data_IF_125900246966
#
_entry.id   IF_125900246966
#
_cell.length_a   1.000
_cell.length_b   1.000
_cell.length_c   1.000
_cell.angle_alpha   90.00
_cell.angle_beta   90.00
_cell.angle_gamma   90.00
#
_symmetry.space_group_name_H-M   'P 1'
#
loop_
_entity.id
_entity.type
_entity.pdbx_description
1 polymer ?
#
# COMPACT_ATOMS: atom_id res chain seq x y z
N UNK A 1 8.95 4.47 -5.56
CA UNK A 1 9.68 5.93 -5.29
C UNK A 1 9.68 5.90 -3.71
N UNK A 2 10.66 6.65 -3.20
CA UNK A 2 10.81 6.39 -1.53
C UNK A 2 10.65 8.36 -1.37
N UNK A 3 9.72 8.61 -0.73
CA UNK A 3 9.58 9.85 0.17
C UNK A 3 8.94 9.94 1.37
N UNK A 4 9.67 10.50 2.09
CA UNK A 4 10.93 11.96 1.98
C UNK A 4 11.89 10.36 1.17
N UNK A 5 12.88 11.06 0.75
CA UNK A 5 13.99 10.28 -0.29
C UNK A 5 15.00 9.98 1.26
N UNK A 6 16.04 9.70 1.79
CA UNK A 6 17.21 9.09 2.80
C UNK A 6 17.34 10.79 3.16
N UNK A 7 17.88 11.87 2.51
CA UNK A 7 18.47 12.68 2.39
C UNK A 7 17.62 14.33 3.62
N UNK A 8 15.94 13.71 3.30
CA UNK A 8 15.30 14.39 3.81
C UNK A 8 14.28 13.58 5.36
N UNK A 9 15.19 12.50 5.25
CA UNK A 9 14.25 11.77 6.30
C UNK A 9 14.71 12.30 7.72
N UNK A 10 15.67 12.32 7.94
CA UNK A 10 16.19 13.17 9.43
C UNK A 10 16.26 14.53 9.19
N UNK A 11 16.19 15.46 8.11
CA UNK A 11 17.14 17.06 7.98
C UNK A 11 15.62 17.55 9.10
N UNK A 12 16.36 18.11 9.99
CA UNK A 12 15.31 18.94 11.00
C UNK A 12 14.88 20.39 10.06
N UNK A 13 15.66 20.59 9.44
CA UNK A 13 15.25 22.06 8.81
C UNK A 13 14.50 21.62 8.12
N UNK A 14 14.05 20.78 7.09
CA UNK A 14 12.94 20.28 6.21
C UNK A 14 11.92 20.02 6.89
N UNK A 15 11.78 19.50 7.73
CA UNK A 15 10.68 19.18 8.84
C UNK A 15 9.29 19.99 8.52
N UNK A 16 9.42 21.34 8.69
CA UNK A 16 8.65 22.12 8.46
C UNK A 16 7.77 22.28 6.76
N UNK A 17 8.98 21.64 5.48
CA UNK A 17 8.44 21.33 4.30
C UNK A 17 7.51 20.16 4.32
N UNK A 18 8.10 19.03 5.14
CA UNK A 18 7.08 18.46 5.35
C UNK A 18 5.97 18.27 5.72
N UNK A 19 5.69 19.09 7.13
CA UNK A 19 4.30 19.52 7.90
C UNK A 19 3.29 20.18 6.93
N UNK A 20 4.15 21.11 6.44
CA UNK A 20 3.40 22.44 5.37
C UNK A 20 2.83 21.35 4.04
N UNK A 21 3.46 20.34 3.52
CA UNK A 21 2.87 19.72 2.59
C UNK A 21 1.68 18.95 3.11
N UNK A 22 1.89 18.17 4.68
CA UNK A 22 0.92 16.94 4.50
C UNK A 22 -0.35 18.51 4.79
N UNK A 23 -0.35 19.00 5.89
CA UNK A 23 -1.57 19.89 6.36
C UNK A 23 -1.81 21.00 5.03
N UNK A 24 -1.20 20.95 4.51
CA UNK A 24 -1.76 21.70 2.98
C UNK A 24 -2.69 20.88 1.93
N UNK A 25 -2.35 20.19 2.05
CA UNK A 25 -2.83 18.95 0.94
C UNK A 25 -4.65 18.54 1.39
N UNK A 26 -3.94 17.88 2.80
CA UNK A 26 -5.39 18.06 3.69
C UNK A 26 -6.43 19.17 3.75
N UNK A 27 -5.87 20.00 4.15
CA UNK A 27 -6.47 21.11 4.45
C UNK A 27 -7.46 21.58 3.45
N UNK A 28 -6.96 21.75 2.18
CA UNK A 28 -7.51 21.93 0.82
C UNK A 28 -8.49 20.84 0.74
N UNK A 29 -9.21 19.89 1.18
CA UNK A 29 -9.69 18.46 0.69
C UNK A 29 -10.02 18.06 1.61
N UNK A 30 -10.40 18.87 2.59
CA UNK A 30 -11.11 17.97 4.51
C UNK A 30 -12.41 17.73 4.71
N UNK A 31 -13.44 17.76 3.55
CA UNK A 31 -14.29 17.85 3.74
C UNK A 31 -14.74 17.33 2.02
N UNK A 32 -13.87 17.44 1.64
CA UNK A 32 -14.07 16.97 0.11
C UNK A 32 -14.77 15.58 0.08
N UNK A 33 -16.24 14.62 -0.13
CA UNK A 33 -16.44 13.44 -0.21
C UNK A 33 -15.94 12.55 -1.13
N UNK A 34 -15.34 13.14 -1.74
CA UNK A 34 -14.70 12.72 -3.15
C UNK A 34 -13.59 11.74 -2.86
N UNK A 35 -13.10 12.33 -1.56
CA UNK A 35 -12.06 11.58 -0.89
C UNK A 35 -12.34 10.82 0.08
N UNK A 36 -12.30 9.15 -0.39
CA UNK A 36 -12.46 8.14 0.90
C UNK A 36 -11.60 7.81 1.75
N UNK A 37 -10.69 8.62 1.87
CA UNK A 37 -8.85 8.48 3.30
C UNK A 37 -8.29 9.03 2.70
N UNK A 38 -7.44 9.00 3.48
CA UNK A 38 -5.36 9.49 3.63
C UNK A 38 -4.42 8.08 4.30
N UNK A 39 -3.83 7.75 3.14
CA UNK A 39 -3.14 7.27 3.11
C UNK A 39 -1.76 7.61 3.27
N UNK A 40 -1.21 8.17 4.46
CA UNK A 40 -0.44 9.33 4.99
C UNK A 40 1.00 8.97 4.62
N UNK A 41 1.61 7.54 4.48
CA UNK A 41 3.03 6.87 3.83
C UNK A 41 3.24 5.56 3.67
N UNK A 42 3.01 5.43 2.11
CA UNK A 42 3.32 4.31 2.02
C UNK A 42 4.61 3.39 2.31
N UNK A 43 4.68 2.21 2.65
CA UNK A 43 5.84 1.00 3.07
C UNK A 43 7.32 1.69 3.48
N UNK A 44 7.21 3.06 4.76
CA UNK A 44 7.90 3.76 4.64
C UNK A 44 9.15 3.50 5.80
N UNK A 45 9.17 1.80 5.55
CA UNK A 45 10.32 1.21 5.72
C UNK A 45 11.16 0.56 5.07
N UNK A 46 10.66 0.71 3.97
CA UNK A 46 10.75 -0.54 3.35
C UNK A 46 12.27 -0.16 2.37
N UNK A 47 13.08 -1.18 2.37
CA UNK A 47 14.81 -0.56 2.42
C UNK A 47 14.91 -1.41 1.11
N UNK A 48 14.21 -0.48 0.01
CA UNK A 48 13.88 -1.03 -1.49
C UNK A 48 15.52 -1.24 -2.10
N UNK A 49 15.24 -2.48 -3.18
CA UNK A 49 16.68 -2.65 -3.25
C UNK A 49 17.38 -1.56 -4.47
N UNK A 50 16.52 -0.82 -5.14
CA UNK A 50 17.16 -0.13 -5.90
C UNK A 50 17.90 1.49 -5.08
N UNK A 51 17.32 1.29 -4.32
CA UNK A 51 17.85 2.69 -3.64
C UNK A 51 18.98 2.25 -2.28
N UNK A 52 19.19 1.19 -2.29
CA UNK A 52 20.63 0.25 -1.57
C UNK A 52 21.92 1.72 -0.91
N UNK A 53 22.04 2.18 -2.11
CA UNK A 53 23.55 2.99 -2.41
C UNK A 53 23.22 4.01 -1.50
N UNK A 54 22.03 5.02 -1.29
CA UNK A 54 21.87 5.88 -0.96
C UNK A 54 20.79 5.85 0.82
N UNK A 55 20.33 4.80 0.41
CA UNK A 55 19.53 4.08 1.90
C UNK A 55 20.19 4.84 2.66
N UNK A 56 19.36 5.11 4.37
CA UNK A 56 20.60 5.15 5.59
C UNK A 56 20.10 3.97 6.15
N UNK A 57 21.10 3.75 6.99
CA UNK A 57 21.24 2.58 7.78
C UNK A 57 20.34 2.72 8.84
N UNK A 58 19.75 4.11 9.46
CA UNK A 58 19.42 4.25 10.73
C UNK A 58 17.85 4.53 10.10
N UNK A 59 17.73 4.09 8.89
CA UNK A 59 15.92 4.10 8.38
C UNK A 59 14.60 4.02 9.58
N UNK A 60 14.79 3.29 9.60
CA UNK A 60 13.56 2.23 10.58
C UNK A 60 13.58 3.15 11.74
N UNK A 61 14.71 3.51 12.37
CA UNK A 61 14.28 4.71 13.59
C UNK A 61 14.18 6.04 13.14
N UNK A 62 14.57 6.38 11.77
CA UNK A 62 13.71 8.01 11.60
C UNK A 62 12.50 7.73 11.49
N UNK A 63 11.77 7.01 10.41
CA UNK A 63 10.81 6.64 10.10
C UNK A 63 9.92 6.79 11.47
N UNK A 64 10.56 5.93 12.62
CA UNK A 64 9.71 5.74 14.18
C UNK A 64 9.53 7.04 14.84
N UNK A 65 10.76 7.44 14.26
CA UNK A 65 10.55 8.86 14.99
C UNK A 65 9.53 9.89 13.99
N UNK A 66 9.48 9.49 12.97
CA UNK A 66 8.38 10.97 12.19
C UNK A 66 7.47 10.49 11.88
N UNK A 67 7.05 9.04 12.11
CA UNK A 67 5.34 8.38 11.21
C UNK A 67 4.44 9.04 12.11
N UNK A 68 5.04 8.87 13.44
CA UNK A 68 3.63 9.83 15.05
C UNK A 68 3.45 11.01 14.73
N UNK A 69 4.21 11.54 13.91
CA UNK A 69 3.92 13.60 13.78
C UNK A 69 3.25 13.50 12.48
N UNK A 70 3.51 12.78 11.32
CA UNK A 70 2.76 12.74 10.44
C UNK A 70 1.35 12.54 10.91
N UNK A 71 1.00 11.33 11.60
CA UNK A 71 -0.15 11.57 12.09
C UNK A 71 -0.86 12.53 12.77
N UNK A 72 0.04 13.20 13.67
CA UNK A 72 -0.28 14.15 14.61
C UNK A 72 -1.12 15.50 14.02
N UNK A 73 0.31 15.11 12.61
CA UNK A 73 -0.22 16.85 11.62
C UNK A 73 -1.36 16.50 10.91
N UNK A 74 -1.37 14.92 10.11
CA UNK A 74 -2.94 14.75 9.71
C UNK A 74 -4.49 15.10 10.71
N UNK A 75 -3.83 15.05 11.56
CA UNK A 75 -4.96 14.95 12.44
C UNK A 75 -5.32 16.37 13.20
N UNK A 76 -4.45 17.19 12.98
CA UNK A 76 -4.50 18.85 13.84
C UNK A 76 -5.49 19.81 12.62
N UNK A 77 -5.33 19.00 10.87
CA UNK A 77 -6.31 19.95 10.54
C UNK A 77 -8.08 19.27 10.38
N UNK A 78 -8.36 18.10 10.92
CA UNK A 78 -9.43 17.37 11.43
C UNK A 78 -9.31 17.42 9.77
N UNK A 79 -9.71 16.18 8.72
CA UNK A 79 -10.12 16.08 8.06
C UNK A 79 -10.98 14.76 8.40
N UNK A 80 -13.08 14.95 7.55
CA UNK A 80 -13.79 14.08 7.86
C UNK A 80 -13.19 12.75 7.23
N UNK A 81 -12.20 12.60 6.93
CA UNK A 81 -12.11 11.57 5.97
C UNK A 81 -10.78 10.48 7.06
N UNK A 82 -11.31 8.96 6.97
CA UNK A 82 -10.17 8.34 7.78
C UNK A 82 -8.58 8.26 7.79
N UNK A 83 -7.92 8.46 8.40
CA UNK A 83 -6.49 8.11 8.38
C UNK A 83 -6.06 6.86 8.07
N UNK A 84 -5.02 6.64 7.47
CA UNK A 84 -3.91 5.46 7.43
C UNK A 84 -2.56 5.41 6.99
N UNK A 85 -2.02 4.39 6.93
CA UNK A 85 -0.62 3.75 6.75
C UNK A 85 -0.77 2.19 6.75
N UNK A 86 -0.08 1.77 5.76
CA UNK A 86 -0.47 0.36 5.31
C UNK A 86 0.51 -0.62 5.54
N UNK A 87 0.58 -1.62 6.75
CA UNK A 87 1.41 -2.56 6.91
C UNK A 87 1.57 -3.56 5.91
N UNK A 88 3.39 -3.93 5.76
CA UNK A 88 3.26 -4.29 4.37
C UNK A 88 4.23 -5.97 4.17
N UNK A 89 4.73 -5.73 5.67
CA UNK A 89 5.20 -7.39 5.86
C UNK A 89 5.87 -6.99 7.95
N UNK A 90 6.51 -8.39 8.84
CA UNK A 90 6.72 -8.40 9.49
C UNK A 90 5.08 -9.44 10.42
N UNK A 91 4.87 -9.19 11.48
CA UNK A 91 4.46 -10.32 12.24
C UNK A 91 3.35 -8.72 13.30
N UNK A 92 1.55 -9.09 12.69
CA UNK A 92 0.74 -8.27 12.87
C UNK A 92 0.06 -8.70 14.32
N UNK A 93 -0.27 -10.09 14.46
CA UNK A 93 -1.20 -10.05 15.33
C UNK A 93 -0.96 -10.29 17.06
N UNK A 94 0.26 -10.29 16.95
CA UNK A 94 0.99 -10.21 18.32
C UNK A 94 1.29 -9.10 18.61
N UNK A 95 0.75 -8.06 19.55
CA UNK A 95 1.46 -6.66 19.60
C UNK A 95 2.77 -6.55 20.41
N UNK A 96 3.05 -7.67 20.85
CA UNK A 96 4.48 -7.53 21.67
C UNK A 96 5.39 -8.31 20.81
N UNK A 97 5.23 -8.39 19.44
CA UNK A 97 6.06 -8.73 18.37
C UNK A 97 6.29 -8.25 17.39
N UNK A 98 5.44 -7.09 17.20
CA UNK A 98 5.59 -6.21 16.20
C UNK A 98 6.58 -5.32 16.09
N UNK A 99 7.41 -4.76 14.63
CA UNK A 99 7.96 -3.52 14.94
C UNK A 99 7.14 -2.51 15.53
N UNK A 100 8.03 -1.64 15.96
CA UNK A 100 7.84 -0.07 16.41
C UNK A 100 7.06 0.45 15.23
N UNK A 101 7.34 0.12 13.76
CA UNK A 101 6.34 0.92 12.79
C UNK A 101 5.29 0.32 12.81
N UNK A 102 5.04 -1.24 12.52
CA UNK A 102 3.49 -1.44 12.45
C UNK A 102 2.84 -1.28 13.48
N UNK A 103 2.98 -1.06 14.85
CA UNK A 103 2.44 -0.86 16.15
C UNK A 103 1.86 0.84 15.69
N UNK A 104 2.79 1.71 15.43
CA UNK A 104 2.78 3.10 15.04
C UNK A 104 1.33 3.39 14.23
N UNK A 105 1.50 2.30 12.79
CA UNK A 105 0.61 2.29 12.15
C UNK A 105 -0.80 1.74 11.91
N UNK A 106 -0.66 0.67 12.96
CA UNK A 106 -2.00 -0.07 13.31
C UNK A 106 -2.60 0.40 14.60
N UNK A 107 -1.95 1.20 15.28
CA UNK A 107 -2.50 1.73 16.48
C UNK A 107 -2.91 3.37 16.11
N UNK A 108 -2.89 3.59 15.13
CA UNK A 108 -3.36 5.55 14.90
C UNK A 108 -4.25 5.55 13.97
N UNK A 109 -4.42 4.50 13.21
CA UNK A 109 -5.35 3.84 11.61
C UNK A 109 -6.60 4.04 12.04
N UNK A 110 -7.79 5.03 11.37
CA UNK A 110 -8.89 4.58 11.60
C UNK A 110 -9.64 3.63 10.80
N UNK A 111 -9.14 3.27 9.63
CA UNK A 111 -9.20 1.71 9.04
C UNK A 111 -7.81 0.80 8.59
N UNK A 112 -7.83 -0.11 9.20
CA UNK A 112 -6.11 -0.77 8.81
C UNK A 112 -6.74 -0.91 7.49
N UNK A 113 -5.06 -0.97 7.13
CA UNK A 113 -4.79 -1.47 5.89
C UNK A 113 -3.50 -2.20 5.97
N UNK A 114 -3.71 -2.74 4.73
CA UNK A 114 -2.30 -3.80 4.47
C UNK A 114 -1.72 -3.87 2.85
N UNK A 115 -0.41 -4.57 2.64
CA UNK A 115 0.32 -5.07 1.13
C UNK A 115 -0.17 -6.38 1.53
N UNK A 116 -0.61 -7.38 0.22
CA UNK A 116 -0.08 -8.88 0.19
C UNK A 116 -0.12 -8.69 -1.23
N UNK A 117 1.32 -9.46 -1.52
CA UNK A 117 2.04 -9.87 -2.65
C UNK A 117 1.80 -11.43 -3.33
N UNK A 118 1.38 -11.98 -1.55
CA UNK A 118 1.49 -13.32 -1.25
C UNK A 118 0.44 -14.26 -2.15
N UNK A 119 0.31 -15.64 -2.45
CA UNK A 119 -0.85 -16.29 -2.63
C UNK A 119 -2.13 -16.28 -1.72
N UNK A 120 -3.31 -16.88 -2.27
CA UNK A 120 -4.06 -16.44 -1.27
C UNK A 120 -4.17 -17.51 -0.28
N UNK A 121 -3.90 -18.61 0.77
CA UNK A 121 -3.70 -18.62 1.45
C UNK A 121 -2.74 -17.45 2.86
N UNK A 122 -1.41 -16.90 1.82
CA UNK A 122 -1.00 -15.76 2.73
C UNK A 122 -1.79 -14.76 2.97
N UNK A 123 -2.74 -14.35 2.05
CA UNK A 123 -3.36 -13.27 1.94
C UNK A 123 -4.67 -13.60 3.07
N UNK A 124 -4.90 -14.65 3.19
CA UNK A 124 -6.04 -14.99 4.47
C UNK A 124 -5.55 -14.98 5.48
N UNK A 125 -3.99 -15.27 5.69
CA UNK A 125 -3.34 -15.07 6.98
C UNK A 125 -3.19 -14.01 7.01
N UNK A 126 -3.14 -12.82 6.56
CA UNK A 126 -2.98 -11.57 7.07
C UNK A 126 -4.35 -10.80 7.09
N UNK A 127 -5.33 -11.45 6.76
CA UNK A 127 -6.26 -10.56 7.18
C UNK A 127 -6.81 -11.42 8.44
N UNK A 128 -6.46 -12.99 8.86
CA UNK A 128 -6.91 -13.33 10.34
C UNK A 128 -6.02 -12.36 11.04
N UNK A 129 -4.74 -11.99 10.83
CA UNK A 129 -3.62 -11.49 11.76
C UNK A 129 -4.63 -9.73 11.83
N UNK A 130 -5.34 -9.25 11.10
CA UNK A 130 -6.03 -8.19 11.41
C UNK A 130 -7.81 -7.98 11.94
N UNK A 131 -7.96 -9.25 11.91
CA UNK A 131 -9.29 -9.17 12.14
C UNK A 131 -9.96 -9.03 13.88
N UNK A 132 -8.56 -9.02 14.98
CA UNK A 132 -9.04 -8.88 16.08
C UNK A 132 -8.73 -7.23 16.72
N UNK A 133 -8.87 -6.67 15.47
CA UNK A 133 -8.48 -4.78 15.36
C UNK A 133 -9.54 -4.86 15.35
N UNK A 134 -10.13 -4.77 15.13
CA UNK A 134 -12.53 -4.67 15.22
C UNK A 134 -12.64 -3.78 14.32
N UNK A 135 -11.35 -3.71 13.28
CA UNK A 135 -11.86 -2.05 12.26
C UNK A 135 -12.36 -2.59 10.87
N UNK A 136 -12.57 -1.88 9.91
CA UNK A 136 -12.55 -2.00 8.42
C UNK A 136 -11.06 -2.41 8.06
N UNK A 137 -10.87 -3.09 7.24
CA UNK A 137 -9.88 -3.57 6.17
C UNK A 137 -9.75 -3.25 5.05
N UNK A 138 -9.04 -2.38 4.14
CA UNK A 138 -8.41 -2.60 3.16
C UNK A 138 -6.96 -3.11 2.93
N UNK A 139 -6.90 -4.45 1.67
CA UNK A 139 -5.74 -4.31 1.19
C UNK A 139 -5.30 -3.25 0.09
N UNK A 140 -4.39 -1.99 0.41
CA UNK A 140 -4.40 -1.22 -0.38
C UNK A 140 -3.22 -1.55 -1.83
N UNK A 141 -2.72 -2.82 -1.41
CA UNK A 141 -1.61 -3.13 -2.76
C UNK A 141 -1.57 -4.48 -3.21
N UNK A 142 -2.29 -5.09 -3.88
CA UNK A 142 -2.01 -6.67 -4.34
C UNK A 142 -1.64 -6.47 -5.93
N UNK A 143 -1.23 -7.81 -5.75
CA UNK A 143 -1.47 -8.85 -7.35
C UNK A 143 0.12 -8.76 -7.71
N UNK A 144 0.61 -9.89 -7.37
CA UNK A 144 1.95 -10.27 -8.13
C UNK A 144 2.01 -12.09 -8.48
N UNK A 145 0.90 -11.70 -10.26
CA UNK A 145 0.54 -13.43 -10.51
C UNK A 145 2.08 -14.76 -10.65
N UNK A 146 3.31 -14.18 -11.36
CA UNK A 146 4.00 -15.08 -10.42
C UNK A 146 4.66 -15.77 -9.26
N UNK A 147 4.01 -14.84 -8.48
CA UNK A 147 3.72 -15.43 -6.90
C UNK A 147 2.52 -16.31 -6.38
N UNK A 148 1.64 -16.15 -7.19
CA UNK A 148 0.53 -16.84 -6.96
C UNK A 148 -0.46 -16.18 -6.31
N UNK A 149 -0.53 -14.76 -6.33
CA UNK A 149 -1.41 -13.76 -6.13
C UNK A 149 -2.00 -13.45 -7.74
N UNK A 150 -3.00 -14.15 -7.59
CA UNK A 150 -3.85 -13.66 -8.90
C UNK A 150 -5.52 -13.03 -8.27
N UNK A 151 -5.85 -12.70 -9.06
CA UNK A 151 -7.35 -12.13 -9.27
C UNK A 151 -8.31 -12.78 -8.89
N UNK A 152 -8.32 -14.19 -9.05
CA UNK A 152 -9.16 -15.27 -9.05
C UNK A 152 -8.75 -15.83 -7.90
N UNK A 153 -7.96 -16.41 -7.31
CA UNK A 153 -7.43 -16.34 -6.04
C UNK A 153 -7.97 -15.39 -4.72
N UNK A 154 -7.54 -14.31 -5.12
CA UNK A 154 -7.29 -13.42 -4.07
C UNK A 154 -8.83 -12.62 -3.91
N UNK A 155 -9.80 -11.60 -4.34
CA UNK A 155 -11.05 -11.65 -4.84
C UNK A 155 -11.59 -12.03 -4.17
N UNK A 156 -11.56 -13.43 -3.73
CA UNK A 156 -13.29 -14.54 -3.16
C UNK A 156 -12.80 -14.55 -2.08
N UNK A 157 -11.39 -14.03 -1.67
CA UNK A 157 -11.41 -14.54 -0.27
C UNK A 157 -12.15 -12.98 0.61
N UNK A 158 -11.15 -12.15 -0.34
CA UNK A 158 -11.82 -10.12 0.06
C UNK A 158 -13.07 -10.34 0.45
N UNK A 159 -13.80 -10.55 -0.65
CA UNK A 159 -15.13 -10.49 -0.78
C UNK A 159 -16.14 -11.62 0.67
N UNK A 160 -15.29 -12.57 1.13
CA UNK A 160 -15.70 -13.74 1.96
C UNK A 160 -15.00 -13.04 3.55
N UNK A 161 -14.24 -12.13 3.89
CA UNK A 161 -13.81 -11.38 5.18
C UNK A 161 -14.35 -9.93 5.34
N UNK A 162 -15.15 -9.32 4.04
CA UNK A 162 -15.45 -7.73 3.76
C UNK A 162 -13.88 -6.84 3.90
N UNK A 163 -13.58 -7.66 3.21
CA UNK A 163 -12.37 -6.60 2.79
C UNK A 163 -12.27 -6.12 1.54
N UNK A 164 -11.97 -4.91 1.48
CA UNK A 164 -11.61 -3.85 -0.06
C UNK A 164 -10.41 -4.77 -0.25
N UNK A 165 -10.34 -4.51 -1.66
CA UNK A 165 -8.80 -4.58 -2.56
C UNK A 165 -8.31 -3.48 -3.64
N UNK A 166 -7.29 -3.12 -3.83
CA UNK A 166 -6.76 -2.18 -4.59
C UNK A 166 -5.50 -2.68 -5.46
N UNK A 167 -6.10 -2.83 -6.37
CA UNK A 167 -4.59 -3.73 -7.36
C UNK A 167 -3.91 -2.25 -7.59
N UNK A 168 -2.15 -3.12 -7.35
CA UNK A 168 -1.25 -2.00 -7.86
C UNK A 168 -1.21 -1.99 -9.00
N UNK A 169 -1.06 -1.42 -9.78
CA UNK A 169 -0.81 -1.06 -10.99
C UNK A 169 -2.26 -1.45 -12.17
N UNK A 170 -2.68 -0.82 -13.31
CA UNK A 170 -3.65 -1.02 -13.48
C UNK A 170 -3.79 -0.81 -15.19
N UNK A 171 -2.61 -0.19 -15.70
CA UNK A 171 -2.66 0.06 -17.73
C UNK A 171 -1.24 0.17 -17.88
N UNK A 172 -0.60 -0.86 -18.44
CA UNK A 172 0.64 -1.53 -19.15
C UNK A 172 0.54 0.16 -19.76
N UNK A 173 1.91 0.62 -19.21
CA UNK A 173 1.91 1.95 -19.70
C UNK A 173 3.71 2.24 -19.26
N UNK A 174 3.66 3.84 -18.44
CA UNK A 174 5.14 4.47 -18.03
C UNK A 174 5.69 3.73 -17.17
N UNK A 175 4.70 3.42 -16.01
CA UNK A 175 5.13 2.61 -14.89
C UNK A 175 5.58 1.29 -15.37
N UNK A 176 5.19 0.52 -16.05
CA UNK A 176 5.89 -0.46 -16.63
C UNK A 176 5.50 -1.59 -15.54
N UNK A 177 4.31 -1.73 -14.39
CA UNK A 177 3.79 -2.37 -13.29
C UNK A 177 3.35 -3.97 -13.91
N UNK A 178 3.49 -3.88 -15.18
CA UNK A 178 3.33 -5.25 -15.80
C UNK A 178 4.48 -6.05 -16.21
N UNK A 179 5.98 -5.58 -15.96
CA UNK A 179 7.05 -6.22 -15.73
C UNK A 179 7.49 -6.87 -14.28
N UNK A 180 8.35 -7.61 -14.14
CA UNK A 180 8.25 -8.04 -12.36
C UNK A 180 9.08 -7.18 -11.99
N UNK A 181 9.37 -7.03 -10.72
CA UNK A 181 10.56 -6.03 -10.09
C UNK A 181 11.81 -6.51 -10.50
N UNK A 182 11.83 -7.09 -10.87
CA UNK A 182 13.71 -7.42 -11.12
C UNK A 182 14.03 -7.36 -12.47
N UNK A 183 13.32 -6.44 -13.42
CA UNK A 183 13.34 -5.62 -15.05
C UNK A 183 14.15 -4.10 -14.28
N UNK A 184 14.16 -3.82 -13.13
CA UNK A 184 14.77 -2.62 -12.78
C UNK A 184 16.38 -3.03 -13.03
N UNK A 185 16.84 -4.48 -12.55
CA UNK A 185 18.05 -4.86 -12.77
C UNK A 185 18.28 -5.56 -14.12
N UNK A 186 17.41 -6.66 -14.77
CA UNK A 186 17.43 -7.74 -15.49
C UNK A 186 16.47 -7.26 -16.68
N UNK A 187 17.09 -6.08 -17.56
CA UNK A 187 15.81 -5.73 -18.77
C UNK A 187 14.74 -7.20 -19.57
N UNK A 188 13.95 -7.00 -19.94
CA UNK A 188 13.53 -7.89 -21.02
C UNK A 188 13.05 -7.56 -21.97
N UNK A 189 13.80 -8.03 -22.82
CA UNK A 189 13.79 -8.03 -23.96
C UNK A 189 12.60 -8.00 -24.92
N UNK A 190 11.53 -8.83 -24.14
CA UNK A 190 10.22 -9.30 -24.46
C UNK A 190 9.11 -9.30 -23.46
N UNK A 191 8.01 -9.06 -24.20
CA UNK A 191 6.77 -8.85 -22.62
C UNK A 191 7.02 -9.68 -22.47
N UNK A 192 6.88 -10.11 -20.79
CA UNK A 192 6.71 -11.76 -20.20
C UNK A 192 5.38 -12.11 -20.60
N UNK A 193 4.90 -13.69 -20.31
CA UNK A 193 3.93 -14.35 -20.76
C UNK A 193 2.72 -14.09 -19.60
N UNK A 194 3.21 -14.13 -18.48
CA UNK A 194 2.38 -13.49 -17.24
C UNK A 194 2.99 -12.72 -17.08
N UNK A 195 2.00 -11.76 -17.20
CA UNK A 195 1.84 -9.75 -16.48
C UNK A 195 2.08 -10.22 -15.34
N UNK A 196 2.77 -8.92 -14.46
CA UNK A 196 2.86 -8.84 -13.10
C UNK A 196 1.75 -8.22 -12.32
N UNK A 197 1.87 -6.80 -12.41
CA UNK A 197 0.58 -6.26 -11.60
C UNK A 197 -0.24 -5.99 -12.79
N UNK A 198 -0.44 -5.04 -13.76
CA UNK A 198 -1.33 -4.08 -14.58
C UNK A 198 -2.93 -5.51 -14.91
N UNK A 199 -3.78 -5.06 -15.21
CA UNK A 199 -5.23 -5.47 -16.18
C UNK A 199 -5.04 -5.25 -17.10
N UNK A 200 -4.77 -4.21 -17.97
CA UNK A 200 -5.33 -3.44 -19.16
C UNK A 200 -4.23 -3.14 -20.27
N UNK A 201 -4.47 -3.40 -21.07
CA UNK A 201 -3.20 -3.05 -22.31
C UNK A 201 -3.50 -1.69 -22.61
N UNK A 202 -2.74 -0.62 -22.94
CA UNK A 202 -2.81 0.99 -23.19
C UNK A 202 -4.05 1.41 -23.88
N UNK A 203 -4.79 0.40 -24.69
CA UNK A 203 -5.95 0.57 -25.51
C UNK A 203 -7.43 0.26 -25.05
N UNK A 204 -7.09 -0.55 -23.78
CA UNK A 204 -8.05 -0.75 -22.27
C UNK A 204 -8.71 -1.55 -22.88
N UNK A 205 -8.23 -2.41 -23.54
CA UNK A 205 -8.46 -3.84 -23.29
C UNK A 205 -8.05 -4.44 -22.41
N UNK A 206 -8.65 -5.54 -21.75
CA UNK A 206 -8.39 -6.74 -20.40
C UNK A 206 -7.44 -7.23 -21.26
N UNK A 207 -5.75 -7.67 -19.83
CA UNK A 207 -5.07 -8.83 -20.14
C UNK A 207 -5.94 -10.24 -20.14
N UNK A 208 -6.69 -9.84 -19.15
CA UNK A 208 -7.42 -11.52 -19.33
C UNK A 208 -8.59 -11.10 -18.79
N UNK A 209 -9.76 -11.49 -19.82
CA UNK A 209 -11.06 -11.19 -19.65
C UNK A 209 -11.90 -12.04 -18.71
N UNK A 210 -11.08 -13.22 -18.12
CA UNK A 210 -11.70 -14.07 -16.99
C UNK A 210 -11.44 -13.00 -15.83
N UNK A 211 -10.42 -12.55 -15.16
CA UNK A 211 -10.38 -11.25 -14.63
C UNK A 211 -11.25 -10.54 -14.38
N UNK A 212 -11.55 -9.47 -15.23
CA UNK A 212 -12.62 -8.80 -15.83
C UNK A 212 -14.22 -9.06 -15.04
N UNK A 213 -14.03 -10.71 -15.65
CA UNK A 213 -15.38 -11.14 -14.83
C UNK A 213 -15.49 -11.59 -13.57
N UNK A 214 -14.61 -12.12 -12.51
CA UNK A 214 -14.24 -12.50 -11.40
C UNK A 214 -14.50 -10.94 -10.69
N UNK A 215 -14.02 -9.76 -11.28
CA UNK A 215 -13.71 -8.14 -10.64
C UNK A 215 -15.59 -7.95 -10.40
N UNK A 216 -15.89 -7.90 -11.48
CA UNK A 216 -17.46 -7.29 -11.66
C UNK A 216 -18.83 -8.19 -11.26
N UNK A 217 -18.35 -9.73 -10.89
CA UNK A 217 -19.15 -10.64 -9.72
C UNK A 217 -18.21 -9.98 -8.13
N UNK A 218 -17.62 -9.50 -7.81
CA UNK A 218 -17.08 -8.78 -7.04
C UNK A 218 -17.61 -7.80 -6.44
N UNK A 219 -17.47 -6.98 -7.62
CA UNK A 219 -17.97 -5.65 -7.48
C UNK A 219 -19.54 -5.35 -6.83
N UNK A 220 -20.49 -6.25 -7.91
CA UNK A 220 -21.56 -6.07 -8.00
C UNK A 220 -22.18 -7.02 -7.11
N UNK A 221 -22.43 -5.73 -5.44
CA UNK A 221 -23.48 -6.89 -4.64
C UNK A 221 -23.61 -5.52 -3.33
N UNK A 222 -24.82 -5.37 -3.61
CA UNK A 222 -25.54 -4.61 -2.26
C UNK A 222 -25.16 -5.54 -0.91
#
# INVERSE_FOLDING_TARGET
>A
MQSPGAEHLDDRGYRPVLHDYVTGVLSQFRSDDRVLGWDLWNEPDNPARPYRAVERADKQERVAELLPEVFQWARSVDPSQPLTSGVWHGQWANPRRRSTICAIQLDNADVVTFHCYGNPAVFESRIAELLPLRRPILCTEYLARPLGSTIGGILPIAKRYNVGAFNWGLVAGKTQTYLPWDSWDHPYPTVPKVWFHDLLYPDGRPYQDSEIRIMSAVDRMN
#
